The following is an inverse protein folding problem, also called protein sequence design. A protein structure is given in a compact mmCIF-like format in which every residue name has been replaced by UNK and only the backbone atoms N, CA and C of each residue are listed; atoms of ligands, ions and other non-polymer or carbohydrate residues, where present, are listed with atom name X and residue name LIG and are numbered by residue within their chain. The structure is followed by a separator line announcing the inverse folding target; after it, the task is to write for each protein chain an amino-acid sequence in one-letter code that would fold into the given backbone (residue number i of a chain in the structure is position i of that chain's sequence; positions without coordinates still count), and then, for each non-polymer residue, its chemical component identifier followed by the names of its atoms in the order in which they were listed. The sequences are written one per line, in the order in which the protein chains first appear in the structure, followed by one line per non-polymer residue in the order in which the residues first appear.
data_IF_796893937043
#
_entry.id   IF_796893937043
#
_cell.length_a   1.000
_cell.length_b   1.000
_cell.length_c   1.000
_cell.angle_alpha   90.00
_cell.angle_beta   90.00
_cell.angle_gamma   90.00
#
_symmetry.space_group_name_H-M   'P 1'
#
loop_
_entity.id
_entity.type
_entity.pdbx_description
1 polymer ?
#
# COMPACT_ATOMS: atom_id res chain seq x y z
N UNK A 1 -16.76 4.68 -8.60
CA UNK A 1 -17.09 6.19 -8.66
C UNK A 1 -17.02 6.95 -9.94
N UNK A 2 -16.95 7.66 -10.37
CA UNK A 2 -16.66 8.05 -11.58
C UNK A 2 -15.07 7.68 -12.47
N UNK A 3 -13.99 8.24 -11.31
CA UNK A 3 -12.70 8.45 -11.34
C UNK A 3 -12.15 6.80 -11.69
N UNK A 4 -12.86 5.85 -10.69
CA UNK A 4 -12.76 4.33 -10.99
C UNK A 4 -13.00 4.24 -12.16
N UNK A 5 -13.70 4.01 -12.61
CA UNK A 5 -14.50 3.87 -14.21
C UNK A 5 -13.50 4.42 -15.73
N UNK A 6 -12.99 6.06 -15.09
CA UNK A 6 -11.81 6.65 -16.13
C UNK A 6 -10.44 6.06 -15.90
N UNK A 7 -10.26 5.18 -14.82
CA UNK A 7 -8.90 4.34 -15.03
C UNK A 7 -9.09 3.20 -15.69
N UNK A 8 -10.14 2.80 -15.54
CA UNK A 8 -10.02 1.68 -15.95
C UNK A 8 -10.37 1.20 -17.68
N UNK A 9 -10.54 2.95 -18.28
CA UNK A 9 -10.38 3.24 -19.97
C UNK A 9 -9.17 3.66 -20.12
N UNK A 10 -8.15 3.98 -19.09
CA UNK A 10 -7.15 3.89 -19.17
C UNK A 10 -5.76 2.72 -19.05
N UNK A 11 -6.74 1.56 -18.19
CA UNK A 11 -5.52 0.48 -18.05
C UNK A 11 -4.30 0.32 -18.95
N UNK A 12 -4.94 0.10 -20.50
CA UNK A 12 -3.85 -0.32 -21.42
C UNK A 12 -2.97 0.59 -21.74
N UNK A 13 -3.25 2.01 -21.78
CA UNK A 13 -2.37 3.40 -22.17
C UNK A 13 -1.39 3.45 -20.93
N UNK A 14 -2.03 3.30 -19.78
CA UNK A 14 -0.58 3.22 -18.31
C UNK A 14 0.11 2.25 -18.69
N UNK A 15 -0.22 0.53 -18.93
CA UNK A 15 0.50 -0.36 -18.93
C UNK A 15 1.45 -0.01 -20.58
N UNK A 16 1.25 0.59 -21.61
CA UNK A 16 2.23 0.41 -23.25
C UNK A 16 3.09 1.59 -22.77
N UNK A 17 2.82 2.84 -21.60
CA UNK A 17 4.02 3.61 -21.16
C UNK A 17 4.94 2.58 -20.26
N UNK A 18 4.43 1.72 -20.01
CA UNK A 18 5.37 1.16 -18.28
C UNK A 18 6.56 0.78 -19.55
N UNK A 19 8.07 1.12 -19.00
CA UNK A 19 9.15 0.44 -19.67
C UNK A 19 9.74 -0.87 -19.18
N UNK A 20 9.73 -1.20 -21.12
CA UNK A 20 9.82 -2.84 -20.43
C UNK A 20 11.46 -2.99 -20.39
N UNK A 21 11.84 -3.54 -18.98
CA UNK A 21 12.80 -3.49 -18.33
C UNK A 21 13.15 -5.21 -17.50
N UNK A 22 14.17 -5.58 -18.01
CA UNK A 22 14.91 -6.36 -17.72
C UNK A 22 14.62 -7.53 -16.12
N UNK A 23 14.54 -8.36 -16.16
CA UNK A 23 14.45 -8.60 -14.65
C UNK A 23 15.55 -8.25 -13.66
N UNK A 24 16.88 -8.09 -14.36
CA UNK A 24 17.99 -7.62 -14.03
C UNK A 24 17.85 -5.97 -13.68
N UNK A 25 17.58 -5.20 -14.82
CA UNK A 25 17.31 -3.70 -14.63
C UNK A 25 15.74 -3.61 -13.60
N UNK A 26 15.16 -3.77 -13.43
CA UNK A 26 14.08 -3.83 -12.45
C UNK A 26 14.74 -4.21 -11.02
N UNK A 27 15.43 -5.34 -11.07
CA UNK A 27 16.44 -4.92 -9.52
C UNK A 27 17.06 -3.82 -9.27
N UNK A 28 18.30 -3.69 -10.00
CA UNK A 28 18.80 -2.85 -10.22
C UNK A 28 18.67 -1.46 -10.00
N UNK A 29 17.67 -0.98 -10.21
CA UNK A 29 16.73 0.23 -10.59
C UNK A 29 15.90 0.38 -9.35
N UNK A 30 14.94 -0.58 -9.11
CA UNK A 30 14.06 -0.58 -8.40
C UNK A 30 14.14 -1.31 -6.79
N UNK A 31 15.48 -1.94 -6.87
CA UNK A 31 15.55 -3.02 -6.09
C UNK A 31 14.63 -3.83 -5.33
N UNK A 32 13.41 -4.28 -5.99
CA UNK A 32 12.14 -5.52 -5.97
C UNK A 32 12.55 -6.99 -7.09
N UNK A 33 11.83 -7.40 -6.46
CA UNK A 33 11.42 -9.03 -6.79
C UNK A 33 10.87 -8.13 -8.87
N UNK A 34 11.21 -9.09 -9.53
CA UNK A 34 10.67 -8.44 -10.76
C UNK A 34 9.01 -9.33 -11.13
N UNK A 35 8.55 -9.92 -10.31
CA UNK A 35 7.46 -10.73 -10.88
C UNK A 35 6.45 -10.34 -9.75
N UNK A 36 6.90 -10.11 -8.24
CA UNK A 36 5.76 -9.71 -7.33
C UNK A 36 5.86 -8.06 -6.93
N UNK A 37 6.86 -7.75 -7.17
CA UNK A 37 7.34 -6.38 -7.08
C UNK A 37 7.40 -6.38 -5.36
N UNK A 38 7.90 -7.27 -4.73
CA UNK A 38 8.35 -6.85 -3.15
C UNK A 38 9.72 -6.81 -2.80
N UNK A 39 9.83 -5.64 -2.39
CA UNK A 39 11.71 -5.15 -2.32
C UNK A 39 12.42 -6.35 -1.13
N UNK A 40 11.50 -7.46 -0.50
CA UNK A 40 12.16 -8.57 0.29
C UNK A 40 12.17 -9.52 -1.02
N UNK A 41 13.08 -9.92 -1.27
CA UNK A 41 13.79 -10.80 -2.39
C UNK A 41 13.85 -12.35 -1.86
N UNK A 42 14.35 -12.17 -0.79
CA UNK A 42 14.05 -13.53 0.21
C UNK A 42 12.48 -14.07 0.06
N UNK A 43 11.84 -13.25 0.89
CA UNK A 43 10.35 -13.25 1.19
C UNK A 43 9.50 -13.55 -0.17
N UNK A 44 9.54 -12.68 -1.38
CA UNK A 44 9.48 -12.84 -2.64
C UNK A 44 9.60 -13.98 -3.06
N UNK A 45 10.79 -15.25 -2.97
CA UNK A 45 11.22 -16.07 -3.73
C UNK A 45 10.49 -17.24 -2.77
N UNK A 46 9.95 -16.93 -1.48
CA UNK A 46 9.02 -17.79 -0.54
C UNK A 46 8.03 -17.98 -1.74
N UNK A 47 7.37 -16.95 -1.68
CA UNK A 47 6.13 -16.70 -2.19
C UNK A 47 5.95 -17.42 -3.32
N UNK A 48 6.93 -17.11 -4.35
CA UNK A 48 6.76 -17.53 -6.16
C UNK A 48 6.84 -19.31 -5.49
N UNK A 49 7.83 -19.80 -4.99
CA UNK A 49 7.23 -21.31 -4.57
C UNK A 49 6.29 -21.81 -4.22
N UNK A 50 5.55 -20.74 -3.54
CA UNK A 50 4.23 -21.31 -2.60
C UNK A 50 3.33 -21.56 -3.45
N UNK A 51 3.19 -19.90 -4.69
CA UNK A 51 2.27 -20.01 -5.70
C UNK A 51 2.32 -21.15 -6.91
N UNK A 52 3.83 -21.46 -7.38
CA UNK A 52 4.14 -22.34 -7.78
C UNK A 52 3.65 -23.74 -7.43
N UNK A 53 3.66 -23.76 -6.18
CA UNK A 53 3.57 -25.32 -5.71
C UNK A 53 1.94 -25.40 -5.59
N UNK A 54 0.94 -24.64 -5.28
CA UNK A 54 -0.61 -23.97 -5.39
C UNK A 54 -1.17 -24.27 -6.62
N UNK A 55 -0.67 -23.19 -7.52
CA UNK A 55 -0.79 -23.82 -9.11
C UNK A 55 -0.73 -25.01 -9.63
N UNK A 56 -0.06 -25.95 -9.56
CA UNK A 56 0.70 -27.36 -9.76
C UNK A 56 -0.58 -27.99 -9.42
N UNK A 57 -1.52 -27.99 -8.41
CA UNK A 57 -2.56 -28.35 -7.34
C UNK A 57 -3.92 -28.21 -8.66
N UNK A 58 -3.57 -27.11 -9.63
CA UNK A 58 -5.20 -26.72 -9.96
C UNK A 58 -5.77 -25.38 -9.37
N UNK A 59 -5.34 -24.75 -7.71
CA UNK A 59 -5.86 -24.50 -6.93
C UNK A 59 -5.32 -22.92 -6.95
N UNK A 60 -5.83 -21.82 -6.50
CA UNK A 60 -5.15 -20.55 -6.92
C UNK A 60 -5.17 -19.46 -5.11
N UNK A 61 -4.27 -18.93 -5.19
CA UNK A 61 -3.81 -18.31 -4.00
C UNK A 61 -4.19 -16.80 -3.75
N UNK A 62 -4.91 -16.08 -2.60
CA UNK A 62 -4.93 -14.97 -2.83
C UNK A 62 -3.37 -14.16 -1.84
N UNK A 63 -3.57 -13.17 -1.58
CA UNK A 63 -1.94 -12.09 -0.72
C UNK A 63 -2.48 -10.87 -0.06
N UNK A 64 -1.21 -10.12 0.23
CA UNK A 64 -1.50 -9.30 0.77
C UNK A 64 -0.95 -7.83 0.16
N UNK A 65 -1.56 -6.81 -0.14
CA UNK A 65 -0.28 -5.81 -1.47
C UNK A 65 -0.02 -4.55 -0.09
N UNK A 66 0.45 -4.28 -0.08
CA UNK A 66 0.97 -3.06 0.32
C UNK A 66 1.39 -1.61 -0.28
N UNK A 67 0.73 -0.36 -0.58
CA UNK A 67 0.60 0.47 -1.30
C UNK A 67 1.21 1.74 -0.19
N UNK A 68 2.94 2.57 -0.88
CA UNK A 68 3.06 3.29 -0.05
C UNK A 68 3.31 4.37 -1.31
N UNK A 69 2.73 5.86 -0.58
CA UNK A 69 2.89 7.00 -1.36
C UNK A 69 3.78 8.12 -0.17
N UNK A 70 4.65 8.20 -0.82
CA UNK A 70 5.70 9.34 -0.33
C UNK A 70 5.18 10.77 -0.87
N UNK A 71 5.81 11.68 -0.24
CA UNK A 71 5.41 12.94 -0.39
C UNK A 71 4.24 13.81 -0.38
N UNK A 72 3.04 12.74 0.07
CA UNK A 72 1.84 13.55 -0.15
C UNK A 72 2.02 14.43 0.70
N UNK A 73 1.09 15.56 0.10
CA UNK A 73 1.30 16.76 0.82
C UNK A 73 0.15 16.73 1.80
N UNK A 74 0.34 17.47 2.98
CA UNK A 74 -0.72 17.33 4.10
C UNK A 74 -1.72 17.90 4.07
N UNK A 75 -2.98 17.48 4.46
CA UNK A 75 -4.25 18.24 4.69
C UNK A 75 -5.32 17.66 3.51
N UNK A 76 -4.66 16.62 2.69
CA UNK A 76 -5.77 15.73 2.13
C UNK A 76 -6.76 15.26 2.63
N UNK A 77 -7.83 15.42 2.15
CA UNK A 77 -9.37 14.81 2.67
C UNK A 77 -10.34 15.73 3.37
N UNK A 78 -11.15 15.01 4.26
CA UNK A 78 -11.93 15.96 4.85
C UNK A 78 -12.04 15.67 6.10
N UNK A 79 -12.40 16.45 7.25
CA UNK A 79 -11.98 15.77 8.80
C UNK A 79 -13.19 14.97 9.10
N UNK A 80 -14.67 15.13 8.71
CA UNK A 80 -15.88 14.85 8.73
C UNK A 80 -16.34 13.59 8.32
N UNK A 81 -16.68 14.00 6.46
CA UNK A 81 -17.37 13.16 5.72
C UNK A 81 -16.44 12.14 4.73
N UNK A 82 -15.23 13.03 3.94
CA UNK A 82 -14.24 12.28 3.14
C UNK A 82 -13.42 12.27 3.58
N UNK A 83 -13.23 11.43 4.39
CA UNK A 83 -11.96 11.55 5.23
C UNK A 83 -10.95 10.28 4.36
N UNK A 84 -9.62 11.12 4.12
CA UNK A 84 -8.40 10.47 3.02
C UNK A 84 -8.56 8.68 3.50
N UNK A 85 -8.99 7.65 4.50
CA UNK A 85 -8.86 6.64 4.82
C UNK A 85 -10.32 6.19 4.31
N UNK A 86 -11.46 6.53 4.66
CA UNK A 86 -12.98 5.92 3.83
C UNK A 86 -12.77 6.40 2.50
N UNK A 87 -11.63 7.55 1.90
CA UNK A 87 -11.67 7.35 0.52
C UNK A 87 -10.95 6.30 0.12
N UNK A 88 -10.15 5.92 0.48
CA UNK A 88 -8.72 4.86 0.68
C UNK A 88 -9.78 3.39 0.63
N UNK A 89 -10.62 3.44 1.49
CA UNK A 89 -11.85 2.09 1.92
C UNK A 89 -12.97 2.04 0.47
N UNK A 90 -12.69 2.44 -0.35
CA UNK A 90 -13.15 2.40 -1.81
C UNK A 90 -12.59 1.25 -2.57
N UNK A 91 -11.21 1.17 -2.07
CA UNK A 91 -10.44 0.31 -2.98
C UNK A 91 -11.25 -1.55 -2.39
N UNK A 92 -12.07 -1.66 -1.68
CA UNK A 92 -13.16 -2.43 -1.61
C UNK A 92 -13.99 -3.29 -2.84
N UNK A 93 -13.98 -1.96 -3.50
CA UNK A 93 -14.90 -2.35 -4.88
C UNK A 93 -13.56 -2.79 -5.87
N UNK A 94 -12.42 -3.15 -6.05
CA UNK A 94 -11.43 -3.84 -7.20
C UNK A 94 -11.85 -5.27 -6.84
N UNK A 95 -11.91 -5.92 -7.64
CA UNK A 95 -12.29 -7.45 -7.50
C UNK A 95 -11.58 -8.59 -7.09
N UNK A 96 -11.97 -9.38 -6.10
CA UNK A 96 -10.87 -10.02 -5.44
C UNK A 96 -10.42 -9.34 -3.88
N UNK A 97 -10.22 -8.43 -3.67
CA UNK A 97 -10.45 -7.42 -2.39
C UNK A 97 -11.42 -7.59 -1.68
N UNK A 98 -10.72 -7.90 -0.06
CA UNK A 98 -11.82 -8.34 0.90
C UNK A 98 -11.79 -7.57 1.96
N UNK A 99 -9.98 -6.97 2.30
CA UNK A 99 -9.97 -5.72 3.51
C UNK A 99 -9.01 -4.58 2.80
N UNK A 100 -9.26 -3.65 3.27
CA UNK A 100 -8.58 -2.65 3.26
C UNK A 100 -7.47 -2.20 5.15
N UNK A 101 -6.44 -1.52 4.71
CA UNK A 101 -5.97 -1.49 5.67
C UNK A 101 -5.63 -0.24 5.63
N UNK A 102 -5.15 0.67 6.91
CA UNK A 102 -4.27 1.86 6.98
C UNK A 102 -3.28 1.71 7.94
N UNK A 103 -1.63 1.76 7.43
CA UNK A 103 -0.60 1.86 8.75
C UNK A 103 -0.70 0.62 9.36
N UNK A 104 -0.93 0.75 10.93
CA UNK A 104 -0.68 -0.79 12.11
C UNK A 104 -2.08 -1.38 11.41
N UNK A 105 -3.12 -0.97 10.75
CA UNK A 105 -4.32 -1.72 10.07
C UNK A 105 -5.11 -2.25 11.56
N UNK A 106 -5.15 -4.28 11.24
CA UNK A 106 -5.81 -4.43 12.57
C UNK A 106 -5.17 -5.24 13.65
N UNK A 107 -3.72 -4.75 13.35
CA UNK A 107 -2.91 -4.99 14.67
C UNK A 107 -3.24 -4.22 15.49
N UNK A 108 -3.74 -2.92 15.48
CA UNK A 108 -3.85 -1.98 16.52
C UNK A 108 -4.84 -2.34 17.66
N UNK A 109 -5.90 -3.67 17.25
CA UNK A 109 -6.69 -4.35 18.27
C UNK A 109 -5.84 -5.03 19.35
N UNK A 110 -4.42 -5.39 18.95
CA UNK A 110 -3.60 -5.81 19.94
C UNK A 110 -2.37 -5.00 20.80
N UNK A 111 -2.52 -3.84 20.73
CA UNK A 111 -1.76 -2.68 21.01
C UNK A 111 -2.60 -1.77 21.82
N UNK A 112 -2.13 -1.19 22.90
CA UNK A 112 -2.48 0.19 23.81
C UNK A 112 -2.79 1.06 23.19
N UNK A 113 -3.22 2.05 23.55
CA UNK A 113 -3.37 3.37 22.89
C UNK A 113 -1.87 4.57 23.20
N UNK A 114 -0.66 3.85 23.86
CA UNK A 114 0.37 4.18 24.22
C UNK A 114 1.32 3.43 23.13
N UNK A 115 1.05 2.50 22.81
CA UNK A 115 2.02 1.84 21.31
C UNK A 115 1.02 2.02 19.95
N UNK A 116 -0.01 2.29 20.10
CA UNK A 116 -0.90 2.59 18.89
C UNK A 116 -0.73 4.05 18.42
N UNK A 117 -0.44 4.99 18.97
CA UNK A 117 -0.13 6.41 18.88
C UNK A 117 1.14 6.77 18.72
N UNK A 118 0.88 7.82 17.35
CA UNK A 118 2.06 8.27 16.98
C UNK A 118 2.26 9.40 17.86
N UNK A 119 3.55 9.48 18.53
CA UNK A 119 4.24 10.27 19.40
C UNK A 119 4.75 10.98 18.57
N UNK A 120 4.64 12.61 19.12
CA UNK A 120 5.01 13.98 18.31
C UNK A 120 5.31 15.15 18.97
N UNK A 121 6.85 15.56 18.50
CA UNK A 121 7.23 16.53 18.97
C UNK A 121 7.91 17.46 18.53
N UNK A 122 8.48 18.43 18.71
CA UNK A 122 8.80 19.61 17.61
C UNK A 122 10.11 19.82 17.59
N UNK A 123 10.68 19.47 16.23
CA UNK A 123 12.28 19.79 16.12
C UNK A 123 12.52 21.45 15.02
N UNK A 124 13.38 22.34 15.40
CA UNK A 124 13.04 23.04 14.19
C UNK A 124 12.09 23.90 13.34
N UNK A 125 10.85 23.99 14.19
CA UNK A 125 10.04 24.11 13.85
C UNK A 125 8.80 23.23 13.06
N UNK A 126 9.07 22.18 12.63
CA UNK A 126 8.46 21.13 12.26
C UNK A 126 7.98 20.20 13.46
N UNK A 127 6.79 19.09 12.72
CA UNK A 127 6.14 18.64 13.76
C UNK A 127 7.09 17.19 13.13
N UNK A 128 7.33 16.39 13.83
CA UNK A 128 8.60 15.18 14.09
C UNK A 128 7.48 14.15 14.43
N UNK A 129 7.46 12.73 13.84
CA UNK A 129 6.82 11.70 14.48
C UNK A 129 7.42 10.50 14.88
N UNK A 130 7.69 9.88 15.68
CA UNK A 130 7.86 8.77 16.59
C UNK A 130 8.06 7.57 15.77
N UNK A 131 7.13 7.51 14.99
CA UNK A 131 6.22 5.90 14.28
C UNK A 131 5.20 6.25 13.40
N UNK A 132 4.63 5.68 12.66
CA UNK A 132 4.15 5.62 11.64
C UNK A 132 2.52 4.82 11.64
N UNK A 133 2.33 4.06 12.74
CA UNK A 133 1.22 3.21 13.10
C UNK A 133 -0.21 3.74 12.63
N UNK A 134 -0.37 5.11 12.49
CA UNK A 134 -1.75 6.06 11.47
C UNK A 134 -1.54 5.59 10.00
N UNK A 135 -0.30 5.29 9.62
CA UNK A 135 -0.11 5.20 7.99
C UNK A 135 -0.30 6.53 7.41
N UNK A 136 0.17 7.80 7.63
CA UNK A 136 -0.14 8.88 7.43
C UNK A 136 -1.17 9.77 7.40
N UNK A 137 -1.76 9.21 8.20
CA UNK A 137 -3.54 9.50 8.16
C UNK A 137 -3.80 9.74 9.77
N UNK A 138 -3.90 11.15 10.20
CA UNK A 138 -4.01 11.62 11.40
C UNK A 138 -4.58 12.75 11.99
N UNK A 139 -5.73 13.14 11.28
CA UNK A 139 -6.95 14.35 11.87
C UNK A 139 -6.08 15.54 10.62
N UNK A 140 -5.38 16.00 10.60
CA UNK A 140 -4.86 16.73 9.47
C UNK A 140 -3.80 15.44 9.11
N UNK A 141 -3.98 15.05 7.56
CA UNK A 141 -2.95 14.34 6.81
C UNK A 141 -1.15 14.68 6.89
N UNK A 142 -0.73 13.65 6.40
CA UNK A 142 0.94 14.07 6.67
C UNK A 142 1.22 13.54 5.21
#
# INVERSE_FOLDING_TARGET
TRILAEIEQEIDAIRDKAPKLSAAAIRDKYGVHPVLNCPDIDAAQAMVDTCNRIAATGDSVGGVVEVVVTGVPTGLGEPVFYKLDGELGKMLGIGAVKGVEVGAGFAVKDMTGFENNDQMHAEDGKVIFESNNAGGITGRNR
#
